data_IF_993982065327
#
_entry.id   IF_993982065327
#
_cell.length_a   1.000
_cell.length_b   1.000
_cell.length_c   1.000
_cell.angle_alpha   90.00
_cell.angle_beta   90.00
_cell.angle_gamma   90.00
#
_symmetry.space_group_name_H-M   'P 1'
#
loop_
_entity.id
_entity.type
_entity.pdbx_description
1 polymer ?
#
# COMPACT_ATOMS: atom_id res chain seq x y z
N UNK A 1 14.20 -21.62 0.72
CA UNK A 1 13.02 -20.86 1.06
C UNK A 1 12.46 -20.62 -0.03
N UNK A 2 11.11 -21.26 -0.02
CA UNK A 2 10.17 -20.69 -0.94
C UNK A 2 9.52 -19.35 -1.41
N UNK A 3 8.98 -19.39 -2.09
CA UNK A 3 8.31 -17.42 -2.47
C UNK A 3 7.57 -18.01 -1.40
N UNK A 4 6.17 -19.11 -1.42
CA UNK A 4 5.23 -18.63 -0.16
C UNK A 4 6.14 -19.30 1.56
N UNK A 5 6.66 -19.63 1.40
CA UNK A 5 7.46 -19.83 2.98
C UNK A 5 8.12 -18.12 3.31
N UNK A 6 8.60 -17.21 2.17
CA UNK A 6 9.18 -15.92 2.51
C UNK A 6 8.36 -15.06 2.43
N UNK A 7 7.08 -15.32 1.91
CA UNK A 7 5.63 -14.26 2.05
C UNK A 7 5.26 -14.49 3.18
N UNK A 8 4.77 -15.84 3.81
CA UNK A 8 4.43 -16.08 5.03
C UNK A 8 5.20 -15.47 6.03
N UNK A 9 6.92 -15.89 5.98
CA UNK A 9 7.31 -14.97 7.08
C UNK A 9 7.26 -13.31 6.52
N UNK A 10 7.24 -12.69 5.63
CA UNK A 10 6.92 -11.15 6.00
C UNK A 10 5.62 -10.67 6.62
N UNK A 11 4.78 -11.53 6.20
CA UNK A 11 3.53 -10.71 6.78
C UNK A 11 3.42 -11.01 8.18
N UNK A 12 4.07 -11.87 9.05
CA UNK A 12 4.45 -12.04 10.29
C UNK A 12 5.17 -10.61 11.05
N UNK A 13 5.83 -9.86 10.51
CA UNK A 13 6.15 -8.77 10.62
C UNK A 13 4.83 -7.56 10.68
N UNK A 14 4.54 -6.94 11.87
CA UNK A 14 3.35 -5.76 12.23
C UNK A 14 4.46 -4.66 11.28
N UNK A 15 3.98 -4.05 9.98
CA UNK A 15 4.89 -2.81 9.65
C UNK A 15 3.69 -1.58 9.17
N UNK A 16 2.96 -1.23 9.95
CA UNK A 16 1.83 -0.82 9.83
C UNK A 16 2.35 0.84 9.95
N UNK A 17 2.00 1.80 9.05
CA UNK A 17 2.88 3.09 8.87
C UNK A 17 1.20 3.88 9.87
N UNK A 18 1.67 4.81 10.26
CA UNK A 18 1.16 6.04 10.93
C UNK A 18 1.27 7.55 10.53
N UNK A 19 0.33 8.40 9.71
CA UNK A 19 0.56 9.39 9.09
C UNK A 19 0.34 10.64 9.95
N UNK A 20 -0.19 10.14 11.69
CA UNK A 20 -0.25 10.94 12.52
C UNK A 20 1.28 11.49 13.60
N UNK A 21 2.51 10.52 12.93
CA UNK A 21 4.01 11.04 13.63
C UNK A 21 4.61 11.92 12.51
N UNK A 22 4.57 12.26 11.41
CA UNK A 22 5.51 12.95 10.61
C UNK A 22 6.93 13.04 10.66
N UNK A 23 7.10 11.92 10.92
CA UNK A 23 8.22 11.07 11.07
C UNK A 23 8.29 10.07 9.53
N UNK A 24 9.56 9.66 9.04
CA UNK A 24 9.99 8.73 8.61
C UNK A 24 11.14 7.51 8.88
N UNK A 25 10.98 6.54 8.97
CA UNK A 25 9.58 5.56 8.98
C UNK A 25 8.86 6.39 9.88
N UNK A 26 7.31 6.26 9.78
CA UNK A 26 6.22 6.62 10.53
C UNK A 26 6.21 5.94 11.57
N UNK A 27 6.43 4.60 11.47
CA UNK A 27 6.47 3.50 12.95
C UNK A 27 8.15 3.00 13.06
N UNK A 28 8.28 2.22 14.08
CA UNK A 28 9.90 2.19 14.56
C UNK A 28 9.76 0.48 13.91
N UNK A 29 8.25 -0.25 14.03
CA UNK A 29 7.88 -1.43 13.14
C UNK A 29 9.18 -1.65 11.81
N UNK A 30 8.83 -0.88 10.87
CA UNK A 30 9.46 -1.16 9.56
C UNK A 30 10.83 -1.12 9.78
N UNK A 31 11.39 -0.10 10.33
CA UNK A 31 13.38 -0.14 10.75
C UNK A 31 13.24 -1.92 10.59
N UNK A 32 12.59 -2.42 12.02
CA UNK A 32 12.62 -3.90 12.21
C UNK A 32 12.33 -4.81 10.98
N UNK A 33 11.70 -4.55 10.33
CA UNK A 33 11.47 -5.38 9.15
C UNK A 33 12.56 -4.96 8.35
N UNK A 34 13.14 -3.71 7.89
CA UNK A 34 14.04 -3.07 6.98
C UNK A 34 15.55 -4.06 7.65
N UNK A 35 15.70 -4.24 8.60
CA UNK A 35 17.09 -5.11 9.48
C UNK A 35 16.85 -6.72 9.00
N UNK A 36 15.62 -6.97 9.25
CA UNK A 36 15.33 -8.32 8.78
C UNK A 36 15.91 -8.94 7.34
N UNK A 37 15.31 -7.79 6.61
CA UNK A 37 15.48 -8.20 4.88
C UNK A 37 16.79 -7.53 4.69
N UNK A 38 17.52 -6.49 5.27
CA UNK A 38 19.02 -6.39 5.33
C UNK A 38 20.10 -7.77 5.36
N UNK A 39 19.74 -8.16 5.94
CA UNK A 39 20.06 -9.78 7.15
C UNK A 39 20.22 -11.02 6.01
N UNK A 40 18.59 -10.95 5.61
CA UNK A 40 18.24 -11.68 4.47
C UNK A 40 19.11 -11.74 2.85
N UNK A 41 19.24 -10.62 2.43
CA UNK A 41 20.42 -10.12 1.42
C UNK A 41 21.51 -10.12 1.38
N UNK A 42 21.83 -9.75 2.69
CA UNK A 42 23.30 -10.46 2.79
C UNK A 42 23.89 -11.66 2.94
N UNK A 43 22.71 -12.54 3.44
CA UNK A 43 22.98 -13.99 3.87
C UNK A 43 22.99 -14.61 2.21
N UNK A 44 22.18 -13.70 1.02
CA UNK A 44 21.42 -14.14 -0.27
C UNK A 44 23.10 -14.10 -1.40
N UNK A 45 23.85 -13.09 -0.51
CA UNK A 45 25.31 -12.77 -0.78
C UNK A 45 25.11 -11.82 -2.19
N UNK A 46 24.23 -11.30 -1.98
CA UNK A 46 23.73 -9.62 -2.69
C UNK A 46 24.86 -8.23 -2.42
N UNK A 47 25.39 -7.39 -2.95
CA UNK A 47 26.37 -6.65 -3.04
C UNK A 47 25.54 -5.27 -2.91
N UNK A 48 25.99 -4.26 -2.65
CA UNK A 48 26.22 -2.62 -1.73
C UNK A 48 25.06 -2.48 -1.50
N UNK A 49 24.59 -2.95 -0.07
CA UNK A 49 23.30 -3.47 0.27
C UNK A 49 23.34 -2.20 1.70
N UNK A 50 22.69 -1.10 1.45
CA UNK A 50 22.44 0.21 2.41
C UNK A 50 21.05 0.39 2.84
N UNK A 51 21.21 0.19 4.14
CA UNK A 51 20.00 0.50 4.73
C UNK A 51 20.35 2.29 5.74
N UNK A 52 19.64 3.05 5.70
CA UNK A 52 19.71 4.37 6.17
C UNK A 52 18.61 4.60 7.41
N UNK A 53 18.79 5.80 7.57
CA UNK A 53 17.93 6.25 8.98
C UNK A 53 16.62 6.47 8.43
N UNK A 54 16.42 6.54 7.61
CA UNK A 54 14.97 6.73 7.22
C UNK A 54 14.04 5.28 6.88
N UNK A 55 14.68 4.05 7.02
CA UNK A 55 14.36 2.80 6.36
C UNK A 55 14.20 2.40 4.80
N UNK A 56 15.15 3.15 3.90
CA UNK A 56 15.45 3.17 2.62
C UNK A 56 16.10 1.95 2.75
N UNK A 57 16.11 0.50 1.83
CA UNK A 57 17.45 -0.05 2.16
C UNK A 57 17.08 -0.49 0.37
N UNK A 58 18.75 0.05 0.15
CA UNK A 58 18.95 -0.84 -1.29
C UNK A 58 20.17 -1.83 -1.29
N UNK A 59 20.02 -2.95 -2.38
CA UNK A 59 20.94 -3.57 -2.72
C UNK A 59 20.75 -3.71 -4.16
N UNK A 60 22.20 -4.58 -4.74
CA UNK A 60 22.51 -5.01 -5.78
C UNK A 60 22.78 -6.29 -6.20
N UNK A 61 21.88 -6.95 -7.11
CA UNK A 61 22.44 -7.95 -8.12
C UNK A 61 23.45 -7.74 -8.86
N UNK A 62 24.88 -7.93 -8.98
CA UNK A 62 25.80 -7.30 -9.91
C UNK A 62 25.45 -8.51 -11.29
N UNK A 63 25.58 -7.87 -12.54
CA UNK A 63 25.68 -7.77 -13.88
C UNK A 63 26.50 -9.83 -14.05
N UNK A 64 25.50 -10.53 -14.47
CA UNK A 64 26.32 -11.58 -14.73
C UNK A 64 26.97 -11.81 -16.38
N UNK A 65 27.31 -10.50 -17.35
CA UNK A 65 27.35 -10.54 -18.79
C UNK A 65 28.25 -9.19 -18.80
N UNK A 66 29.75 -9.76 -20.06
CA UNK A 66 29.69 -8.57 -20.42
C UNK A 66 29.88 -7.62 -20.85
N UNK A 67 28.88 -7.29 -21.48
CA UNK A 67 27.29 -6.08 -22.15
C UNK A 67 27.74 -4.89 -21.04
N UNK A 68 27.88 -4.03 -21.55
CA UNK A 68 26.78 -2.63 -21.17
C UNK A 68 25.35 -2.68 -21.51
N UNK A 69 25.07 -2.67 -20.62
CA UNK A 69 23.18 -2.95 -20.57
C UNK A 69 22.44 -1.95 -19.75
N UNK A 70 21.77 -1.22 -19.72
CA UNK A 70 20.73 -0.86 -18.43
C UNK A 70 20.57 -1.08 -17.71
N UNK A 71 20.60 -0.41 -16.84
CA UNK A 71 20.91 -0.82 -14.52
C UNK A 71 19.12 -0.83 -14.58
N UNK A 72 18.81 -2.42 -14.49
CA UNK A 72 16.86 -1.78 -13.81
C UNK A 72 16.94 -2.23 -12.41
N UNK A 73 16.21 -1.60 -12.08
CA UNK A 73 15.38 -1.38 -10.62
C UNK A 73 14.16 -2.16 -10.35
N UNK A 74 14.17 -3.21 -9.34
CA UNK A 74 12.65 -3.68 -8.46
C UNK A 74 12.49 -2.93 -7.08
N UNK A 75 11.55 -2.26 -7.08
CA UNK A 75 10.94 -1.52 -5.84
C UNK A 75 9.58 -2.42 -5.24
N UNK A 76 9.64 -2.25 -4.07
CA UNK A 76 8.48 -2.58 -3.11
C UNK A 76 8.02 -2.22 -1.77
N UNK A 77 7.20 -1.73 -1.75
CA UNK A 77 6.97 -0.98 0.09
C UNK A 77 6.81 -1.75 1.25
N UNK A 78 7.02 -2.00 2.40
CA UNK A 78 7.51 -2.44 3.50
C UNK A 78 6.27 -1.99 4.55
N UNK A 79 6.06 -0.56 4.69
CA UNK A 79 4.67 -0.61 5.35
C UNK A 79 3.18 -1.33 5.16
N UNK A 80 2.25 -1.48 5.69
CA UNK A 80 1.04 -1.69 5.54
C UNK A 80 -0.24 -0.83 5.77
N UNK A 81 -0.83 -0.31 5.57
CA UNK A 81 -2.24 0.79 5.29
C UNK A 81 -2.44 0.82 6.69
N UNK A 82 -2.34 1.69 7.23
CA UNK A 82 -3.16 2.22 8.49
C UNK A 82 -4.51 1.93 8.93
N UNK A 83 -5.06 1.86 7.90
CA UNK A 83 -7.09 1.31 7.86
C UNK A 83 -7.16 0.22 8.89
N UNK A 84 -6.53 -0.98 8.88
CA UNK A 84 -6.54 -1.96 9.56
C UNK A 84 -5.02 -2.23 10.30
N UNK A 85 -5.18 -3.39 11.40
CA UNK A 85 -4.04 -3.68 11.79
C UNK A 85 -3.55 -4.59 11.05
N UNK A 86 -2.22 -4.59 11.04
CA UNK A 86 -1.03 -5.67 10.45
C UNK A 86 -0.58 -6.60 11.73
N UNK A 87 -1.11 -6.52 13.02
CA UNK A 87 -0.16 -7.15 13.98
C UNK A 87 -1.01 -8.44 14.03
N UNK A 88 0.05 -9.43 14.88
CA UNK A 88 -0.44 -10.81 15.26
C UNK A 88 -1.38 -11.48 13.49
N UNK A 89 -0.88 -11.29 12.78
CA UNK A 89 -1.46 -11.96 11.18
C UNK A 89 -1.35 -13.08 10.88
N UNK A 90 -1.90 -14.37 10.91
CA UNK A 90 -2.59 -15.44 11.16
C UNK A 90 -3.12 -15.93 9.71
N UNK A 91 -1.72 -16.13 8.74
CA UNK A 91 -2.26 -16.44 7.49
C UNK A 91 -2.61 -18.04 7.38
N UNK A 92 -3.50 -18.68 6.66
CA UNK A 92 -4.08 -19.90 6.32
C UNK A 92 -3.84 -20.17 4.21
N UNK A 93 -3.74 -21.31 3.94
CA UNK A 93 -4.12 -21.67 2.71
C UNK A 93 -5.28 -22.09 2.88
N UNK A 94 -5.96 -21.96 1.51
CA UNK A 94 -7.46 -22.57 1.30
C UNK A 94 -6.59 -23.38 0.12
N UNK A 95 -6.26 -24.60 -0.29
CA UNK A 95 -6.19 -25.20 -1.09
C UNK A 95 -6.84 -25.53 -2.06
N UNK A 96 -6.88 -25.40 -2.99
CA UNK A 96 -7.73 -25.89 -4.66
C UNK A 96 -8.96 -25.18 -4.64
N UNK A 97 -9.21 -23.51 -4.26
CA UNK A 97 -10.26 -23.47 -4.20
C UNK A 97 -11.55 -23.14 -4.98
N UNK A 98 -12.32 -23.82 -4.57
CA UNK A 98 -13.48 -24.50 -5.40
C UNK A 98 -14.74 -23.22 -5.62
N UNK A 99 -14.93 -22.27 -5.06
CA UNK A 99 -15.37 -20.98 -5.53
C UNK A 99 -16.60 -20.84 -4.83
N UNK A 100 -16.53 -21.27 -3.26
CA UNK A 100 -17.53 -20.86 -2.44
C UNK A 100 -16.88 -20.07 -1.31
N UNK A 101 -17.86 -19.52 -0.14
CA UNK A 101 -17.29 -19.15 0.80
C UNK A 101 -16.18 -19.37 1.38
N UNK A 102 -15.45 -18.58 1.56
CA UNK A 102 -14.63 -18.81 2.65
C UNK A 102 -14.74 -18.01 3.90
N UNK A 103 -15.15 -18.79 4.96
CA UNK A 103 -15.00 -18.66 6.26
C UNK A 103 -13.75 -18.24 6.91
N UNK A 104 -13.40 -17.13 7.33
CA UNK A 104 -12.48 -16.06 7.68
C UNK A 104 -12.37 -16.51 9.18
N UNK A 105 -13.43 -16.01 9.82
CA UNK A 105 -13.44 -16.10 11.27
C UNK A 105 -15.33 -16.55 11.70
N UNK A 106 -15.48 -17.46 12.06
CA UNK A 106 -16.68 -18.38 12.41
C UNK A 106 -17.31 -17.45 13.52
N UNK A 107 -16.59 -17.57 14.89
CA UNK A 107 -17.26 -16.45 15.76
C UNK A 107 -17.60 -15.59 15.61
N UNK A 108 -17.25 -14.55 14.69
CA UNK A 108 -17.33 -13.09 14.59
C UNK A 108 -18.46 -13.06 13.33
N UNK A 109 -18.84 -14.26 12.42
CA UNK A 109 -19.24 -14.98 10.77
C UNK A 109 -18.34 -13.53 10.20
N UNK A 110 -17.33 -13.72 9.90
CA UNK A 110 -16.61 -12.92 8.79
C UNK A 110 -16.07 -13.85 7.83
N UNK A 111 -16.39 -13.63 6.39
CA UNK A 111 -16.72 -14.54 5.43
C UNK A 111 -16.54 -13.86 3.88
N UNK A 112 -15.17 -14.50 3.35
CA UNK A 112 -15.12 -13.87 2.08
C UNK A 112 -15.79 -14.80 0.90
N UNK A 113 -17.16 -13.97 0.38
CA UNK A 113 -17.65 -14.25 -0.82
C UNK A 113 -17.53 -13.81 -2.02
N UNK A 114 -17.45 -15.00 -2.86
CA UNK A 114 -17.98 -14.43 -4.76
C UNK A 114 -19.28 -13.43 -4.72
N UNK A 115 -20.23 -13.59 -3.97
CA UNK A 115 -21.03 -12.85 -3.58
C UNK A 115 -20.94 -11.54 -3.71
N UNK A 116 -20.05 -11.03 -3.11
CA UNK A 116 -19.53 -9.23 -2.69
C UNK A 116 -18.26 -9.38 -3.07
N UNK A 117 -17.52 -10.64 -4.02
CA UNK A 117 -16.17 -10.28 -4.33
C UNK A 117 -15.96 -11.21 -5.07
N UNK A 118 -16.73 -10.85 -6.49
CA UNK A 118 -17.37 -11.78 -7.56
C UNK A 118 -15.37 -12.29 -8.48
N UNK A 119 -14.51 -11.58 -8.53
CA UNK A 119 -12.70 -11.74 -8.95
C UNK A 119 -12.10 -13.19 -7.94
N UNK A 120 -12.91 -13.39 -6.80
CA UNK A 120 -12.87 -14.88 -6.50
C UNK A 120 -12.69 -16.03 -7.30
N UNK A 121 -13.44 -15.68 -8.07
CA UNK A 121 -14.11 -16.95 -9.16
C UNK A 121 -13.37 -16.94 -10.20
N UNK A 122 -12.15 -16.45 -10.46
CA UNK A 122 -10.89 -16.10 -11.47
C UNK A 122 -10.15 -17.25 -11.25
N UNK A 123 -10.00 -17.08 -9.89
CA UNK A 123 -9.06 -18.64 -9.04
C UNK A 123 -9.38 -19.25 -8.70
N UNK A 124 -10.37 -19.90 -8.89
CA UNK A 124 -11.22 -21.62 -8.56
C UNK A 124 -10.05 -22.49 -9.22
N UNK A 125 -9.56 -23.20 -8.28
CA UNK A 125 -8.37 -24.25 -8.63
C UNK A 125 -7.28 -24.18 -8.06
N UNK A 126 -7.12 -22.70 -7.72
CA UNK A 126 -5.67 -22.21 -7.17
C UNK A 126 -5.84 -22.22 -5.58
N UNK A 127 -4.59 -22.32 -5.28
CA UNK A 127 -4.16 -21.99 -3.86
C UNK A 127 -4.32 -20.53 -3.44
N UNK A 128 -5.12 -20.35 -2.21
CA UNK A 128 -5.55 -18.82 -1.91
C UNK A 128 -4.75 -18.40 -0.22
N UNK A 129 -4.05 -17.50 -0.18
CA UNK A 129 -3.24 -17.80 1.20
C UNK A 129 -4.66 -16.54 1.63
N UNK A 130 -5.12 -16.49 3.11
CA UNK A 130 -6.38 -15.73 3.70
C UNK A 130 -5.39 -15.25 4.74
N UNK A 131 -6.11 -14.44 5.62
CA UNK A 131 -6.13 -14.31 7.38
C UNK A 131 -7.31 -14.35 7.95
N UNK A 132 -7.61 -14.42 9.11
CA UNK A 132 -8.48 -15.01 9.85
C UNK A 132 -9.30 -14.02 9.84
N UNK A 133 -9.14 -12.68 8.70
CA UNK A 133 -10.66 -11.72 8.49
C UNK A 133 -9.87 -10.64 9.97
N UNK A 134 -9.81 -10.48 10.79
CA UNK A 134 -9.06 -9.38 12.09
C UNK A 134 -7.68 -8.83 11.74
N UNK A 135 -7.00 -9.21 10.61
CA UNK A 135 -5.41 -8.25 10.07
C UNK A 135 -5.87 -7.80 8.89
N UNK A 136 -5.27 -7.38 8.76
CA UNK A 136 -4.60 -7.24 7.01
C UNK A 136 -3.63 -8.58 6.72
N UNK A 137 -4.13 -9.01 5.34
CA UNK A 137 -2.64 -10.09 5.38
C UNK A 137 -1.20 -9.28 5.12
N UNK A 138 -1.17 -8.08 4.63
CA UNK A 138 -0.29 -7.77 4.61
C UNK A 138 0.69 -7.88 3.10
N UNK A 139 -0.64 -8.58 1.73
CA UNK A 139 -0.04 -8.78 0.35
C UNK A 139 0.80 -7.48 -0.07
N UNK A 140 -0.11 -6.43 -0.05
CA UNK A 140 0.58 -5.29 -0.68
C UNK A 140 1.26 -4.62 1.02
N UNK A 141 2.39 -4.58 0.26
CA UNK A 141 3.06 -5.04 -0.60
C UNK A 141 4.28 -6.16 -0.19
N UNK A 142 4.45 -6.61 0.60
CA UNK A 142 4.99 -7.59 1.08
C UNK A 142 5.25 -9.36 0.07
N UNK A 143 4.11 -9.36 -0.63
CA UNK A 143 3.95 -9.95 -1.70
C UNK A 143 5.19 -9.11 -3.07
N UNK A 144 5.30 -7.98 -3.31
CA UNK A 144 6.31 -7.95 -4.34
C UNK A 144 7.60 -8.17 -3.37
N UNK A 145 7.62 -7.82 -2.49
CA UNK A 145 8.79 -7.83 -1.81
C UNK A 145 9.54 -9.46 -1.69
N UNK A 146 8.60 -10.08 -1.21
CA UNK A 146 8.77 -11.64 -1.48
C UNK A 146 8.84 -12.40 -3.17
N UNK A 147 8.44 -11.73 -4.25
CA UNK A 147 8.88 -12.04 -5.07
C UNK A 147 10.18 -11.46 -5.93
N UNK A 148 10.42 -9.96 -5.38
CA UNK A 148 11.79 -10.06 -5.74
C UNK A 148 12.59 -10.84 -5.27
N UNK A 149 13.21 -10.90 -4.21
CA UNK A 149 13.49 -11.28 -3.16
C UNK A 149 14.13 -13.26 -3.51
N UNK A 150 12.46 -13.58 -4.41
CA UNK A 150 12.67 -15.05 -4.66
C UNK A 150 12.97 -15.23 -5.78
N UNK A 151 13.17 -14.11 -6.89
CA UNK A 151 13.91 -13.53 -8.23
C UNK A 151 14.93 -13.67 -7.76
N UNK A 152 15.27 -12.75 -7.26
CA UNK A 152 17.13 -12.50 -6.92
C UNK A 152 17.64 -14.20 -6.40
N UNK A 153 17.39 -14.44 -5.76
CA UNK A 153 17.67 -16.29 -5.39
C UNK A 153 17.62 -17.08 -6.66
N UNK A 154 16.52 -17.31 -7.23
CA UNK A 154 16.71 -17.49 -8.38
C UNK A 154 17.46 -17.57 -9.58
N UNK A 155 17.99 -15.78 -10.18
CA UNK A 155 18.81 -16.01 -10.95
C UNK A 155 20.45 -16.33 -10.54
N UNK A 156 20.22 -16.16 -9.23
CA UNK A 156 21.84 -16.03 -8.59
C UNK A 156 21.71 -18.30 -8.86
N UNK A 157 20.72 -19.29 -8.72
CA UNK A 157 20.91 -20.59 -8.57
C UNK A 157 20.50 -21.04 -10.42
N UNK A 158 20.36 -19.51 -11.46
CA UNK A 158 20.51 -20.23 -12.52
C UNK A 158 21.67 -19.47 -13.38
N UNK A 159 22.85 -19.28 -13.19
CA UNK A 159 23.82 -17.91 -13.44
C UNK A 159 23.77 -18.38 -15.22
N UNK A 160 22.82 -19.47 -16.36
CA UNK A 160 22.62 -19.65 -17.77
C UNK A 160 22.15 -18.36 -18.01
N UNK A 161 21.28 -17.86 -16.88
CA UNK A 161 20.04 -16.81 -17.31
C UNK A 161 21.25 -15.57 -17.64
N UNK A 162 21.25 -14.92 -18.37
CA UNK A 162 21.97 -13.64 -19.02
C UNK A 162 21.32 -12.57 -18.67
N UNK A 163 21.51 -11.63 -17.55
CA UNK A 163 21.11 -10.01 -16.85
C UNK A 163 22.44 -9.46 -16.85
N UNK A 164 21.82 -7.72 -16.89
CA UNK A 164 22.65 -6.80 -16.59
C UNK A 164 22.75 -6.83 -14.76
N UNK A 165 23.11 -5.63 -14.37
CA UNK A 165 22.90 -5.35 -12.86
C UNK A 165 22.04 -4.56 -12.71
N UNK A 166 21.14 -5.15 -11.37
CA UNK A 166 19.57 -5.19 -11.03
C UNK A 166 19.58 -4.51 -9.42
N UNK A 167 19.19 -3.41 -9.54
CA UNK A 167 18.69 -2.66 -8.04
C UNK A 167 17.84 -3.29 -7.81
N UNK A 168 17.53 -3.49 -6.21
CA UNK A 168 16.42 -3.48 -5.28
C UNK A 168 16.50 -2.42 -4.10
N UNK A 169 15.09 -1.95 -4.32
CA UNK A 169 14.84 -1.07 -3.25
C UNK A 169 13.26 -1.25 -2.69
N UNK A 170 13.77 -0.99 -1.04
CA UNK A 170 12.62 -1.37 -0.11
C UNK A 170 11.81 0.01 0.45
N UNK A 171 11.09 0.57 0.10
CA UNK A 171 10.92 1.91 0.97
C UNK A 171 9.92 1.76 2.32
N UNK A 172 9.77 2.96 2.72
CA UNK A 172 8.95 2.79 4.09
C UNK A 172 7.63 3.55 3.86
N UNK A 173 6.35 3.74 4.37
CA UNK A 173 5.53 4.24 4.25
C UNK A 173 4.45 5.11 2.71
N UNK A 174 4.95 4.16 2.03
CA UNK A 174 4.02 4.00 0.57
C UNK A 174 2.63 4.63 0.96
N UNK A 175 1.70 3.53 1.84
CA UNK A 175 0.35 3.76 2.17
C UNK A 175 -0.05 5.29 3.06
N UNK A 176 0.89 5.99 2.80
CA UNK A 176 0.75 7.20 3.91
C UNK A 176 1.06 8.27 2.57
N UNK A 177 1.47 7.84 1.57
CA UNK A 177 1.92 9.02 0.41
C UNK A 177 3.34 9.20 0.80
N UNK A 178 4.08 9.11 1.45
CA UNK A 178 5.25 9.63 2.07
C UNK A 178 6.66 8.84 1.42
N UNK A 179 6.06 7.48 0.78
CA UNK A 179 7.38 7.01 0.61
C UNK A 179 8.23 6.99 -0.66
N UNK A 180 7.67 8.21 -1.19
CA UNK A 180 8.93 8.58 -2.22
C UNK A 180 9.93 10.06 -1.68
N UNK A 181 9.27 10.45 -0.82
CA UNK A 181 10.35 12.13 -0.50
C UNK A 181 11.44 11.98 0.51
N UNK A 182 11.29 10.79 0.96
CA UNK A 182 13.17 10.68 0.85
C UNK A 182 14.25 9.41 -0.13
N UNK A 183 13.53 8.88 -1.08
CA UNK A 183 14.12 8.17 -1.54
C UNK A 183 15.25 8.27 -2.23
N UNK A 184 16.68 8.38 -2.25
CA UNK A 184 17.48 8.36 -2.75
C UNK A 184 17.87 7.79 -4.44
N UNK A 185 16.98 8.60 -4.97
CA UNK A 185 17.46 8.43 -7.05
C UNK A 185 18.66 8.55 -7.39
N UNK A 186 19.40 8.56 -6.83
CA UNK A 186 21.06 8.74 -7.33
C UNK A 186 21.47 7.60 -7.08
N UNK A 187 21.66 7.24 -5.63
CA UNK A 187 22.08 6.65 -5.01
C UNK A 187 21.56 5.03 -5.30
N UNK A 188 19.91 4.98 -5.70
CA UNK A 188 19.19 3.77 -6.25
C UNK A 188 19.97 3.27 -7.60
N UNK A 189 20.31 4.60 -8.51
CA UNK A 189 21.11 4.38 -9.68
C UNK A 189 20.69 3.34 -10.71
N UNK A 190 19.30 3.10 -11.15
CA UNK A 190 18.87 2.54 -11.88
C UNK A 190 18.55 3.33 -13.54
N UNK A 191 18.34 3.02 -14.59
CA UNK A 191 17.41 3.80 -15.89
C UNK A 191 16.02 3.80 -15.57
N UNK A 192 15.36 2.53 -15.16
CA UNK A 192 13.95 1.99 -15.51
C UNK A 192 14.08 1.31 -14.25
N UNK A 193 13.22 2.06 -13.38
CA UNK A 193 12.29 1.06 -11.96
C UNK A 193 11.28 0.52 -12.26
N UNK A 194 10.98 -0.37 -11.88
CA UNK A 194 9.61 -1.09 -11.86
C UNK A 194 9.75 -1.28 -10.23
N UNK A 195 8.06 -0.51 -9.96
CA UNK A 195 7.27 -1.01 -8.55
C UNK A 195 6.69 -1.87 -8.66
N UNK A 196 6.46 -2.98 -7.95
CA UNK A 196 6.05 -4.58 -7.74
C UNK A 196 5.05 -4.58 -7.21
N UNK A 197 4.14 -3.82 -7.07
CA UNK A 197 2.63 -3.48 -6.35
C UNK A 197 1.56 -2.96 -7.45
N UNK A 198 1.26 -4.35 -7.45
CA UNK A 198 0.44 -4.18 -9.03
C UNK A 198 -0.68 -4.99 -8.65
N UNK A 199 -1.68 -5.43 -9.35
CA UNK A 199 -2.74 -6.23 -9.65
C UNK A 199 -2.44 -7.44 -9.78
N UNK A 200 -3.42 -7.42 -11.48
CA UNK A 200 -3.52 -9.02 -11.46
C UNK A 200 -1.93 -9.36 -12.64
N UNK A 201 -1.57 -10.97 -12.41
CA UNK A 201 -0.67 -11.07 -13.50
C UNK A 201 -0.58 -10.63 -14.67
N UNK A 202 0.74 -10.15 -15.15
CA UNK A 202 0.73 -9.92 -16.25
C UNK A 202 0.84 -8.50 -16.53
N UNK A 203 -0.28 -7.87 -15.72
CA UNK A 203 -0.70 -6.33 -16.03
C UNK A 203 0.83 -5.50 -15.53
N UNK A 204 1.02 -4.54 -16.33
CA UNK A 204 2.14 -3.07 -16.68
C UNK A 204 1.39 -1.94 -16.71
N UNK A 205 1.25 -0.97 -15.60
CA UNK A 205 0.76 0.26 -15.66
C UNK A 205 2.28 0.98 -15.52
N UNK A 206 1.82 2.32 -16.87
CA UNK A 206 2.86 3.18 -16.96
C UNK A 206 2.65 4.47 -17.22
N UNK A 207 1.14 4.91 -16.58
CA UNK A 207 0.30 5.76 -16.49
C UNK A 207 0.50 6.74 -15.04
N UNK A 208 0.42 7.82 -15.19
CA UNK A 208 -0.05 8.76 -13.59
C UNK A 208 -0.82 9.26 -13.90
N UNK A 209 -1.48 9.99 -12.50
CA UNK A 209 -2.76 10.64 -12.30
C UNK A 209 -1.91 12.24 -11.78
N UNK A 210 -2.71 13.16 -11.78
CA UNK A 210 -2.62 14.33 -10.89
C UNK A 210 -3.84 14.14 -10.06
N UNK A 211 -3.35 14.44 -8.52
CA UNK A 211 -3.84 14.13 -7.36
C UNK A 211 -3.70 15.52 -6.39
N UNK A 212 -4.58 16.26 -5.59
CA UNK A 212 -4.50 16.89 -5.00
C UNK A 212 -5.52 16.62 -3.63
N UNK A 213 -5.12 16.74 -2.46
CA UNK A 213 -6.09 16.77 -1.01
C UNK A 213 -6.56 18.36 -0.46
N UNK A 214 -7.89 18.24 -0.27
CA UNK A 214 -8.05 19.46 0.51
C UNK A 214 -8.94 19.44 1.74
N UNK A 215 -8.35 20.03 2.78
CA UNK A 215 -9.13 20.13 3.81
C UNK A 215 -9.80 21.51 4.32
N UNK A 216 -11.00 21.02 4.17
CA UNK A 216 -11.57 22.85 4.41
C UNK A 216 -12.43 22.71 5.63
N UNK A 217 -11.83 24.10 6.61
CA UNK A 217 -12.23 24.29 7.99
C UNK A 217 -13.63 25.23 7.88
N UNK A 218 -15.19 24.68 8.04
CA UNK A 218 -16.01 25.56 8.32
C UNK A 218 -16.71 25.76 9.45
N UNK A 219 -16.27 27.25 9.71
CA UNK A 219 -16.60 28.24 11.08
C UNK A 219 -17.74 28.80 11.55
N UNK A 220 -18.93 27.91 12.69
CA UNK A 220 -20.18 28.11 12.69
C UNK A 220 -19.93 29.72 13.64
N UNK A 221 -20.91 29.67 14.17
CA UNK A 221 -21.28 30.24 15.20
C UNK A 221 -22.54 29.79 16.03
N UNK A 222 -22.04 29.51 17.25
CA UNK A 222 -23.01 28.68 18.52
C UNK A 222 -23.87 29.48 19.47
N UNK A 223 -24.96 29.02 19.77
CA UNK A 223 -26.13 30.15 20.45
C UNK A 223 -26.93 29.33 20.97
N UNK A 224 -27.39 29.34 22.65
CA UNK A 224 -28.53 28.71 23.08
C UNK A 224 -29.29 28.81 21.86
N UNK A 225 -30.23 27.48 21.83
CA UNK A 225 -31.42 27.35 20.86
C UNK A 225 -32.37 28.14 20.72
N UNK A 226 -32.99 28.45 22.20
CA UNK A 226 -33.88 29.69 22.36
C UNK A 226 -33.24 31.00 22.27
N UNK A 227 -32.08 31.30 21.84
CA UNK A 227 -31.42 32.75 21.05
C UNK A 227 -30.83 32.38 19.66
N UNK A 228 -31.18 31.43 18.99
CA UNK A 228 -30.70 31.28 18.03
C UNK A 228 -31.29 31.84 16.55
N UNK A 229 -32.54 32.50 16.87
CA UNK A 229 -32.82 32.92 15.28
C UNK A 229 -32.18 34.51 14.66
N UNK A 230 -31.95 33.95 13.55
CA UNK A 230 -31.07 34.86 13.14
C UNK A 230 -29.50 35.48 13.48
N UNK A 231 -29.43 34.31 14.61
CA UNK A 231 -27.92 34.44 14.91
C UNK A 231 -26.87 33.54 15.19
N UNK A 232 -27.75 32.07 14.84
CA UNK A 232 -26.36 30.71 15.02
C UNK A 232 -26.57 30.40 13.55
N UNK A 233 -24.83 30.21 13.54
CA UNK A 233 -24.34 29.84 11.75
C UNK A 233 -24.11 28.02 12.79
N UNK A 234 -24.60 26.99 12.04
CA UNK A 234 -24.40 25.82 12.08
C UNK A 234 -23.34 25.20 10.58
N UNK A 235 -22.00 25.10 11.74
CA UNK A 235 -21.25 25.09 10.46
C UNK A 235 -21.31 23.60 9.78
N UNK A 236 -22.18 22.50 10.61
CA UNK A 236 -22.36 21.15 9.57
C UNK A 236 -23.49 21.33 8.99
N UNK A 237 -24.25 22.26 8.45
CA UNK A 237 -25.00 22.86 7.64
C UNK A 237 -24.19 23.11 6.14
N UNK A 238 -23.05 24.32 6.67
CA UNK A 238 -22.90 24.89 5.66
C UNK A 238 -21.53 23.83 4.84
N UNK A 239 -21.18 23.14 5.73
CA UNK A 239 -20.14 21.49 5.00
C UNK A 239 -21.03 21.25 4.34
N UNK A 240 -22.21 20.40 4.63
CA UNK A 240 -23.46 19.87 4.02
C UNK A 240 -23.34 20.27 2.53
N UNK A 241 -24.04 22.00 2.86
CA UNK A 241 -24.04 22.61 1.48
C UNK A 241 -22.68 22.80 0.26
N UNK A 242 -21.30 22.90 0.86
CA UNK A 242 -20.95 22.70 0.54
C UNK A 242 -20.23 21.45 -0.31
N UNK A 243 -20.52 20.70 0.07
CA UNK A 243 -20.66 18.76 -0.37
C UNK A 243 -21.58 18.81 -1.04
N UNK A 244 -22.67 19.32 -1.11
CA UNK A 244 -23.93 19.23 -2.20
C UNK A 244 -23.63 19.92 -3.71
N UNK A 245 -22.63 20.93 -3.53
CA UNK A 245 -22.07 21.54 -4.74
C UNK A 245 -20.94 20.71 -5.44
N UNK A 246 -20.69 19.73 -5.04
CA UNK A 246 -19.60 19.43 -5.69
C UNK A 246 -20.60 18.57 -6.58
N UNK A 247 -20.05 17.91 -8.02
CA UNK A 247 -20.69 17.60 -8.76
C UNK A 247 -20.65 15.55 -8.43
N UNK A 248 -22.14 15.76 -8.63
CA UNK A 248 -22.71 14.24 -7.50
C UNK A 248 -22.15 12.77 -9.19
N UNK A 249 -21.86 12.95 -10.04
CA UNK A 249 -21.32 12.37 -11.57
C UNK A 249 -19.99 12.14 -10.88
N UNK A 250 -19.23 13.31 -10.69
CA UNK A 250 -17.59 12.89 -10.31
C UNK A 250 -17.11 12.56 -9.06
N UNK A 251 -18.25 11.45 -8.91
CA UNK A 251 -17.14 10.56 -7.72
C UNK A 251 -17.13 9.51 -7.84
N UNK A 252 -16.11 8.92 -6.94
CA UNK A 252 -15.33 7.53 -7.47
C UNK A 252 -16.38 6.35 -8.02
N UNK A 253 -17.74 6.30 -7.44
CA UNK A 253 -18.53 5.12 -7.87
C UNK A 253 -19.48 5.48 -9.28
N UNK A 254 -18.85 6.73 -10.00
CA UNK A 254 -19.64 7.17 -10.97
C UNK A 254 -19.07 7.00 -11.80
N UNK A 255 -17.22 7.31 -11.65
CA UNK A 255 -16.18 7.28 -12.67
C UNK A 255 -15.52 6.53 -13.48
N UNK A 256 -15.20 6.14 -14.34
CA UNK A 256 -14.06 5.42 -14.83
C UNK A 256 -13.12 5.65 -15.69
N UNK A 257 -12.26 4.79 -16.32
CA UNK A 257 -10.99 5.30 -16.99
C UNK A 257 -9.79 6.50 -16.41
N UNK A 258 -10.38 7.82 -17.70
CA UNK A 258 -9.11 9.25 -17.15
C UNK A 258 -9.84 10.01 -17.02
N UNK A 259 -11.90 9.69 -16.46
CA UNK A 259 -12.54 10.79 -15.60
C UNK A 259 -11.49 10.95 -14.14
N UNK A 260 -12.20 12.27 -14.09
CA UNK A 260 -11.66 12.93 -13.03
C UNK A 260 -12.17 12.83 -11.65
N UNK A 261 -12.33 13.15 -10.22
CA UNK A 261 -13.23 12.35 -9.78
C UNK A 261 -13.21 13.57 -8.16
N UNK A 262 -13.82 13.88 -7.43
CA UNK A 262 -13.74 14.17 -6.22
C UNK A 262 -14.16 13.19 -4.82
N UNK A 263 -13.14 12.80 -4.28
CA UNK A 263 -13.55 11.73 -2.94
C UNK A 263 -13.53 12.52 -1.60
N UNK A 264 -14.65 12.23 -1.25
CA UNK A 264 -14.99 12.91 0.12
C UNK A 264 -14.70 11.67 1.24
N UNK A 265 -12.95 11.90 1.45
CA UNK A 265 -13.11 10.97 2.59
C UNK A 265 -13.42 10.92 3.87
N UNK A 266 -13.67 11.84 4.25
CA UNK A 266 -14.12 12.47 5.58
C UNK A 266 -14.87 13.84 5.93
N UNK A 267 -15.57 13.59 7.24
CA UNK A 267 -16.28 14.79 7.27
C UNK A 267 -16.60 14.74 9.43
N UNK A 268 -16.07 15.92 10.21
CA UNK A 268 -15.86 15.83 11.60
C UNK A 268 -16.55 17.43 11.86
N UNK A 269 -17.20 17.33 12.62
CA UNK A 269 -17.80 18.61 13.42
C UNK A 269 -18.88 18.75 14.29
N UNK A 270 -19.12 19.81 14.53
CA UNK A 270 -20.02 20.49 15.42
C UNK A 270 -21.11 21.67 14.75
N UNK A 271 -21.40 22.23 16.02
CA UNK A 271 -22.43 23.46 15.27
C UNK A 271 -21.20 24.57 15.22
N UNK A 272 -20.19 24.67 16.20
CA UNK A 272 -18.92 25.99 16.35
C UNK A 272 -17.86 25.87 14.81
N UNK A 273 -17.12 24.63 14.33
CA UNK A 273 -16.45 24.46 13.62
C UNK A 273 -17.02 22.14 12.96
N UNK A 274 -16.63 22.46 12.07
CA UNK A 274 -16.93 20.97 11.14
C UNK A 274 -15.32 21.57 10.14
N UNK A 275 -15.05 20.03 9.79
CA UNK A 275 -13.91 19.83 9.17
C UNK A 275 -13.75 18.61 7.85
N UNK A 276 -14.18 19.11 6.57
CA UNK A 276 -13.92 17.82 5.89
C UNK A 276 -12.91 17.67 5.04
N UNK A 277 -12.18 16.37 4.71
CA UNK A 277 -11.11 16.06 4.06
C UNK A 277 -11.72 15.10 2.27
N UNK A 278 -11.10 15.94 1.63
CA UNK A 278 -11.66 15.80 -0.31
C UNK A 278 -10.46 15.59 -0.76
N UNK A 279 -10.25 14.13 -1.33
CA UNK A 279 -9.16 14.18 -2.73
C UNK A 279 -9.70 14.65 -3.86
N UNK A 280 -9.06 15.27 -4.74
CA UNK A 280 -9.63 15.21 -6.32
C UNK A 280 -8.22 14.68 -7.02
N UNK A 281 -9.03 13.74 -7.89
CA UNK A 281 -7.68 12.78 -9.16
C UNK A 281 -8.52 13.91 -10.44
N UNK A 282 -7.62 14.01 -11.25
CA UNK A 282 -7.67 14.14 -12.49
C UNK A 282 -6.85 13.60 -13.24
#
# INVERSE_FOLDING_TARGET
MTLVDRFLKYVSFDTQSDESTGLTPSTPKQMIFAEYLKKELESLGLEDITLDEHGYLFATLPANINKEVPTIGFIAHMDTSPDMTGKDVTPRIVEKYDGSDIVLCAEENVVLSPSQFPELLDHKGEDLIVTNGKTLLGADDKAGIAEIVSAMVYLKEHPEIKHGKIRIGFNPDEEIGEGAHKFDVEKFGCEWGYTMDGGEVGELEFENFNAAAAKITFKGRNVHPGYAKDKMINSIYLANQFITMLPSQERPEHTTGYEGFYHLIGIQGDVEQSLSLIHISE
#
